data_IF_083170334218
#
_entry.id   IF_083170334218
#
_cell.length_a   1.000
_cell.length_b   1.000
_cell.length_c   1.000
_cell.angle_alpha   90.00
_cell.angle_beta   90.00
_cell.angle_gamma   90.00
#
_symmetry.space_group_name_H-M   'P 1'
#
loop_
_entity.id
_entity.type
_entity.pdbx_description
1 polymer ?
#
# COMPACT_ATOMS: atom_id res chain seq x y z
N UNK A 1 3.53 25.47 12.26
CA UNK A 1 4.85 24.45 11.65
C UNK A 1 4.80 22.98 11.39
N UNK A 2 3.83 22.43 11.73
CA UNK A 2 3.42 21.04 11.15
C UNK A 2 3.24 20.69 9.84
N UNK A 3 2.89 21.66 9.20
CA UNK A 3 2.92 21.62 7.42
C UNK A 3 4.36 21.00 7.01
N UNK A 4 5.78 21.80 7.14
CA UNK A 4 6.68 21.79 6.77
C UNK A 4 7.69 20.09 7.29
N UNK A 5 6.82 19.85 8.38
CA UNK A 5 7.42 18.54 8.53
C UNK A 5 6.64 17.86 7.73
N UNK A 6 5.44 17.24 7.91
CA UNK A 6 4.87 16.27 7.31
C UNK A 6 4.70 16.58 5.52
N UNK A 7 5.49 17.51 4.97
CA UNK A 7 6.35 17.87 3.38
C UNK A 7 7.71 17.00 3.13
N UNK A 8 8.23 17.09 4.23
CA UNK A 8 9.41 16.68 4.61
C UNK A 8 9.05 15.23 4.43
N UNK A 9 8.84 14.85 5.16
CA UNK A 9 8.25 12.97 5.62
C UNK A 9 7.75 12.21 4.08
N UNK A 10 6.87 13.45 3.64
CA UNK A 10 6.93 12.81 2.42
C UNK A 10 7.20 12.70 1.27
N UNK A 11 8.60 13.65 1.38
CA UNK A 11 9.01 13.86 0.01
C UNK A 11 10.30 12.52 0.55
N UNK A 12 10.97 12.43 1.65
CA UNK A 12 11.72 11.47 2.47
C UNK A 12 11.21 9.94 1.77
N UNK A 13 10.08 9.38 2.35
CA UNK A 13 9.29 8.10 2.05
C UNK A 13 9.44 8.13 0.09
N UNK A 14 9.16 9.12 -0.47
CA UNK A 14 9.69 8.81 -2.03
C UNK A 14 10.71 8.76 -2.06
N UNK A 15 11.71 9.47 -1.69
CA UNK A 15 13.11 9.30 -2.07
C UNK A 15 13.48 7.74 -1.30
N UNK A 16 13.46 7.63 -0.14
CA UNK A 16 13.76 6.38 0.03
C UNK A 16 13.25 5.16 -0.97
N UNK A 17 11.78 5.38 -1.25
CA UNK A 17 11.88 4.33 -1.99
C UNK A 17 12.25 3.82 -2.89
N UNK A 18 12.26 5.74 -4.25
CA UNK A 18 13.16 5.29 -5.00
C UNK A 18 14.90 4.40 -5.19
N UNK A 19 15.31 5.13 -3.87
CA UNK A 19 16.64 4.37 -3.57
C UNK A 19 16.33 2.93 -3.69
N UNK A 20 15.62 2.27 -2.90
CA UNK A 20 15.25 0.98 -2.61
C UNK A 20 14.39 0.27 -4.06
N UNK A 21 14.11 0.83 -5.08
CA UNK A 21 13.72 0.68 -6.15
C UNK A 21 15.22 0.69 -7.20
N UNK A 22 16.17 1.66 -6.71
CA UNK A 22 17.36 1.28 -7.63
C UNK A 22 18.37 0.35 -7.46
N UNK A 23 18.17 0.18 -5.93
CA UNK A 23 19.12 -1.02 -5.50
C UNK A 23 18.68 -2.96 -5.63
N UNK A 24 17.45 -2.65 -5.70
CA UNK A 24 16.65 -3.81 -5.77
C UNK A 24 16.36 -4.51 -4.07
N UNK A 25 16.73 -3.84 -2.96
CA UNK A 25 17.09 -4.47 -1.77
C UNK A 25 15.85 -4.05 -0.85
N UNK A 26 15.16 -4.64 -0.30
CA UNK A 26 14.06 -4.08 0.43
C UNK A 26 14.42 -3.46 2.09
N UNK A 27 15.53 -3.43 2.62
CA UNK A 27 16.66 -2.87 3.89
C UNK A 27 16.62 -1.16 3.25
N UNK A 28 16.40 -0.38 4.48
CA UNK A 28 16.76 0.76 4.44
C UNK A 28 18.30 1.36 3.68
N UNK A 29 18.08 2.30 2.86
CA UNK A 29 19.46 2.76 2.39
C UNK A 29 20.11 3.57 3.33
N UNK A 30 21.84 2.67 3.36
CA UNK A 30 21.90 2.92 4.23
C UNK A 30 22.84 5.04 4.22
N UNK A 31 22.82 5.57 3.07
CA UNK A 31 23.23 7.01 2.86
C UNK A 31 21.47 7.56 3.57
N UNK A 32 20.40 6.98 3.46
CA UNK A 32 18.94 7.65 4.13
C UNK A 32 18.98 7.69 5.31
N UNK A 33 19.77 6.60 5.86
CA UNK A 33 19.49 6.48 7.82
C UNK A 33 19.33 7.16 8.83
N UNK A 34 20.40 8.34 8.48
CA UNK A 34 20.09 9.08 9.27
C UNK A 34 19.06 10.31 9.21
N UNK A 35 18.80 10.16 8.14
CA UNK A 35 17.20 11.35 7.96
C UNK A 35 15.91 10.27 8.20
N UNK A 36 16.62 9.14 8.13
CA UNK A 36 14.84 8.36 8.59
C UNK A 36 14.70 8.29 9.82
N UNK A 37 16.11 8.26 10.56
CA UNK A 37 16.08 8.53 11.87
C UNK A 37 15.75 9.98 12.64
N UNK A 38 15.81 10.70 11.67
CA UNK A 38 15.52 12.21 12.58
C UNK A 38 14.20 12.34 12.37
N UNK A 39 13.55 12.08 11.14
CA UNK A 39 11.96 12.31 11.08
C UNK A 39 11.65 11.15 11.32
N UNK A 40 11.68 10.10 11.37
CA UNK A 40 10.66 8.87 11.20
C UNK A 40 10.80 8.19 12.80
N UNK A 41 12.10 8.47 13.91
CA UNK A 41 12.53 7.43 14.99
C UNK A 41 13.24 6.38 14.31
N UNK A 42 13.61 6.22 13.24
CA UNK A 42 14.36 4.65 12.93
C UNK A 42 13.35 3.82 11.44
N UNK A 43 14.12 2.95 11.60
CA UNK A 43 12.88 1.89 10.81
C UNK A 43 11.26 1.57 11.22
N UNK A 44 11.95 1.29 12.19
CA UNK A 44 10.20 1.00 12.85
C UNK A 44 9.09 2.02 12.62
N UNK A 45 9.12 3.27 12.77
CA UNK A 45 8.35 4.86 12.48
C UNK A 45 8.47 4.76 10.78
N UNK A 46 9.41 4.75 10.23
CA UNK A 46 9.31 4.38 8.96
C UNK A 46 7.98 3.06 8.32
N UNK A 47 8.65 2.07 8.86
CA UNK A 47 7.39 1.11 8.28
C UNK A 47 6.14 1.04 8.69
N UNK A 48 5.75 1.60 9.98
CA UNK A 48 4.80 2.56 10.11
C UNK A 48 3.56 3.31 9.38
N UNK A 49 4.64 4.73 8.81
CA UNK A 49 4.45 5.28 8.28
C UNK A 49 3.51 4.83 6.40
N UNK A 50 4.82 4.10 5.97
CA UNK A 50 4.41 3.26 5.05
C UNK A 50 3.31 2.20 5.07
N UNK A 51 2.92 1.67 5.63
CA UNK A 51 1.81 0.78 5.89
C UNK A 51 0.56 1.29 6.11
N UNK A 52 0.97 3.19 7.52
CA UNK A 52 -0.37 3.79 6.65
C UNK A 52 -0.61 4.52 5.44
N UNK A 53 0.13 4.77 5.20
CA UNK A 53 -0.03 4.99 3.69
C UNK A 53 -0.96 3.74 2.81
N UNK A 54 -0.11 2.75 2.76
CA UNK A 54 -0.72 1.44 2.00
C UNK A 54 -2.42 1.47 2.36
N UNK A 55 -2.39 1.17 3.82
CA UNK A 55 -3.56 1.34 4.10
C UNK A 55 -4.61 2.26 3.57
N UNK A 56 -4.24 3.47 3.58
CA UNK A 56 -5.12 4.56 3.38
C UNK A 56 -5.41 4.34 2.05
N UNK A 57 -4.44 4.19 1.29
CA UNK A 57 -4.67 3.68 -0.39
C UNK A 57 -5.39 2.62 -0.53
N UNK A 58 -5.01 1.77 0.20
CA UNK A 58 -6.08 0.56 0.23
C UNK A 58 -7.95 0.94 0.36
N UNK A 59 -8.01 1.63 1.67
CA UNK A 59 -9.36 1.59 2.34
C UNK A 59 -10.17 2.96 1.28
N UNK A 60 -9.35 3.48 0.54
CA UNK A 60 -9.87 4.61 -0.36
C UNK A 60 -10.55 3.42 -1.41
N UNK A 61 -9.68 2.66 -2.19
CA UNK A 61 -10.49 1.61 -3.34
C UNK A 61 -11.28 1.18 -3.06
N UNK A 62 -11.41 0.62 -1.53
CA UNK A 62 -12.14 -0.50 -1.20
C UNK A 62 -13.49 0.39 -0.75
N UNK A 63 -13.76 1.38 -0.29
CA UNK A 63 -14.99 1.85 -0.06
C UNK A 63 -15.63 2.67 -2.10
N UNK A 64 -14.62 2.77 -2.79
CA UNK A 64 -15.31 2.38 -4.16
C UNK A 64 -15.81 1.16 -4.49
N UNK A 65 -14.80 -0.19 -4.39
CA UNK A 65 -15.40 -1.36 -4.69
C UNK A 65 -16.85 -1.52 -3.95
N UNK A 66 -16.60 -0.98 -2.48
CA UNK A 66 -17.89 -1.40 -1.67
C UNK A 66 -19.09 -0.81 -2.27
N UNK A 67 -19.30 0.68 -3.37
CA UNK A 67 -20.47 0.78 -4.15
C UNK A 67 -21.29 0.12 -4.37
N UNK A 68 -19.93 -1.06 -5.52
CA UNK A 68 -20.86 -1.84 -6.61
C UNK A 68 -21.46 -3.26 -5.81
N UNK A 69 -20.72 -3.33 -4.75
CA UNK A 69 -21.15 -4.72 -3.64
C UNK A 69 -21.21 -6.10 -4.70
N UNK A 70 -19.55 -5.82 -4.74
CA UNK A 70 -19.46 -7.41 -6.07
C UNK A 70 -20.18 -8.65 -5.44
N UNK A 71 -20.30 -9.48 -6.63
CA UNK A 71 -20.83 -10.74 -6.15
C UNK A 71 -19.76 -12.12 -5.39
N UNK A 72 -18.91 -11.65 -5.74
CA UNK A 72 -17.98 -12.58 -5.05
C UNK A 72 -16.39 -11.51 -4.71
N UNK A 73 -16.91 -11.27 -3.14
CA UNK A 73 -16.12 -10.21 -2.86
C UNK A 73 -14.79 -10.53 -2.03
N UNK A 74 -14.64 -11.91 -2.13
CA UNK A 74 -13.35 -12.44 -1.55
C UNK A 74 -12.09 -12.14 -2.97
N UNK A 75 -12.40 -12.39 -4.17
CA UNK A 75 -11.50 -12.37 -5.29
C UNK A 75 -11.45 -11.08 -5.48
N UNK A 76 -12.68 -10.05 -5.53
CA UNK A 76 -12.67 -8.58 -5.64
C UNK A 76 -11.31 -8.36 -4.95
N UNK A 77 -11.26 -8.10 -3.47
CA UNK A 77 -10.58 -8.11 -2.58
C UNK A 77 -9.33 -8.40 -3.02
N UNK A 78 -8.70 -9.81 -3.63
CA UNK A 78 -7.38 -10.05 -3.54
C UNK A 78 -7.21 -9.02 -5.37
N UNK A 79 -7.97 -9.46 -5.81
CA UNK A 79 -7.98 -8.22 -6.99
C UNK A 79 -6.83 -6.95 -6.75
N UNK A 80 -8.22 -6.23 -5.98
CA UNK A 80 -7.81 -5.04 -5.60
C UNK A 80 -6.15 -4.92 -4.85
N UNK A 81 -5.95 -5.74 -3.83
CA UNK A 81 -4.82 -6.15 -3.19
C UNK A 81 -3.38 -6.11 -4.67
N UNK A 82 -4.05 -7.09 -5.64
CA UNK A 82 -2.83 -6.70 -6.96
C UNK A 82 -2.62 -5.43 -7.39
N UNK A 83 -3.88 -5.18 -7.61
CA UNK A 83 -3.62 -3.58 -8.67
C UNK A 83 -3.14 -2.40 -7.37
N UNK A 84 -3.47 -2.76 -6.17
CA UNK A 84 -2.36 -1.93 -5.42
C UNK A 84 -1.43 -1.62 -5.58
N UNK A 85 -0.90 -3.02 -5.43
CA UNK A 85 0.92 -3.55 -5.79
C UNK A 85 1.44 -3.01 -6.86
N UNK A 86 0.67 -3.15 -7.83
CA UNK A 86 1.02 -2.88 -9.18
C UNK A 86 1.17 -1.21 -9.12
N UNK A 87 0.23 -0.53 -8.43
CA UNK A 87 0.60 0.68 -8.39
C UNK A 87 1.51 1.56 -7.23
N UNK A 88 1.87 0.88 -6.44
CA UNK A 88 3.01 0.95 -5.60
C UNK A 88 3.39 -0.12 -5.42
N UNK A 89 4.57 -0.76 -6.20
CA UNK A 89 5.25 -1.79 -6.19
C UNK A 89 6.58 -1.73 -5.37
N UNK A 90 7.38 -0.77 -5.17
CA UNK A 90 8.72 -0.66 -4.33
C UNK A 90 7.69 -0.50 -2.45
N UNK A 91 6.83 -0.16 -2.43
CA UNK A 91 6.60 -0.01 -0.78
C UNK A 91 5.84 -1.10 -1.01
N UNK A 92 5.30 -2.05 -1.58
CA UNK A 92 4.50 -3.41 -1.63
C UNK A 92 5.92 -4.24 -0.70
N UNK A 93 7.13 -4.00 -1.80
CA UNK A 93 8.15 -4.83 -1.49
C UNK A 93 8.76 -4.82 -0.66
N UNK A 94 8.75 -3.19 0.19
CA UNK A 94 9.59 -3.26 1.32
C UNK A 94 8.81 -4.31 2.26
N UNK A 95 7.31 -3.44 2.46
CA UNK A 95 6.10 -4.23 3.45
C UNK A 95 6.10 -5.68 3.21
N UNK A 96 6.51 -6.56 2.79
CA UNK A 96 6.41 -7.67 1.99
C UNK A 96 7.52 -8.29 2.86
N UNK A 97 8.70 -7.90 2.68
CA UNK A 97 9.57 -7.73 3.39
C UNK A 97 10.30 -8.06 5.02
N UNK A 98 9.36 -7.01 5.39
CA UNK A 98 8.99 -6.81 6.80
C UNK A 98 7.60 -6.76 7.24
N UNK A 99 6.79 -7.73 6.90
CA UNK A 99 5.44 -8.34 7.29
C UNK A 99 5.22 -8.71 8.20
N UNK A 100 6.30 -9.19 9.38
CA UNK A 100 6.18 -10.08 10.66
C UNK A 100 7.28 -8.89 11.58
N UNK A 101 7.62 -7.70 10.69
CA UNK A 101 8.12 -6.73 12.40
C UNK A 101 7.48 -6.37 13.07
N UNK A 102 7.67 -6.30 14.49
CA UNK A 102 6.77 -6.70 15.45
C UNK A 102 6.21 -5.02 15.36
N UNK A 103 6.58 -4.24 15.52
CA UNK A 103 6.07 -2.48 15.28
C UNK A 103 4.55 -2.22 14.40
N UNK A 104 4.61 -3.51 13.30
CA UNK A 104 3.77 -3.38 12.35
C UNK A 104 2.49 -4.22 12.98
N UNK A 105 2.55 -4.96 13.93
CA UNK A 105 1.54 -5.76 14.54
C UNK A 105 -0.04 -5.68 15.14
N UNK A 106 0.02 -4.16 15.93
CA UNK A 106 -1.26 -3.80 16.03
C UNK A 106 -1.68 -2.61 14.70
N UNK A 107 -1.18 -2.44 14.02
CA UNK A 107 -1.59 -1.82 12.71
C UNK A 107 -2.30 -2.86 11.91
N UNK A 108 -1.59 -4.12 12.07
CA UNK A 108 -2.74 -5.38 10.42
C UNK A 108 -3.47 -5.80 11.91
N UNK A 109 -3.55 -6.10 13.35
CA UNK A 109 -4.57 -6.10 13.68
C UNK A 109 -5.53 -5.35 13.58
N UNK A 110 -5.29 -3.99 13.73
CA UNK A 110 -6.54 -3.05 13.62
C UNK A 110 -7.20 -3.08 12.35
N UNK A 111 -6.39 -3.08 10.90
CA UNK A 111 -7.12 -3.06 9.90
C UNK A 111 -7.75 -4.49 9.15
N UNK A 112 -7.72 -5.93 10.20
CA UNK A 112 -8.10 -6.54 9.67
C UNK A 112 -9.92 -6.49 10.57
N UNK A 113 -9.90 -6.40 11.66
CA UNK A 113 -10.66 -5.87 12.50
C UNK A 113 -11.83 -4.94 11.72
N UNK A 114 -11.17 -3.94 11.17
CA UNK A 114 -11.74 -3.06 9.94
C UNK A 114 -12.40 -3.20 8.83
N UNK A 115 -11.77 -4.44 8.28
CA UNK A 115 -12.01 -4.75 7.03
C UNK A 115 -13.16 -6.35 7.18
N UNK A 116 -13.22 -7.00 8.20
CA UNK A 116 -13.74 -7.61 8.55
C UNK A 116 -15.26 -7.26 9.14
N UNK A 117 -15.20 -5.90 9.94
CA UNK A 117 -16.21 -5.13 9.87
C UNK A 117 -17.09 -4.76 8.66
N UNK A 118 -16.09 -4.48 7.72
CA UNK A 118 -16.96 -3.82 6.62
C UNK A 118 -17.74 -4.73 5.66
N UNK A 119 -16.80 -5.92 5.57
CA UNK A 119 -16.64 -7.17 4.28
C UNK A 119 -17.43 -8.25 4.84
N UNK A 120 -17.22 -8.05 6.19
CA UNK A 120 -17.73 -10.05 6.54
C UNK A 120 -16.37 -11.03 6.49
N UNK A 121 -15.10 -10.89 5.79
CA UNK A 121 -14.02 -11.20 4.75
C UNK A 121 -12.76 -11.21 6.19
N UNK A 122 -12.57 -12.13 6.86
CA UNK A 122 -11.58 -12.32 7.28
C UNK A 122 -10.23 -12.34 6.80
N UNK A 123 -8.95 -11.53 6.77
CA UNK A 123 -8.11 -11.97 6.03
C UNK A 123 -7.13 -11.57 6.79
N UNK A 124 -5.61 -12.84 7.29
CA UNK A 124 -4.36 -12.17 7.78
C UNK A 124 -3.53 -11.46 6.62
N UNK A 125 -2.05 -11.26 7.39
CA UNK A 125 -1.09 -10.42 6.54
C UNK A 125 -0.68 -11.64 5.24
N UNK A 126 -0.73 -12.75 5.99
CA UNK A 126 -0.28 -13.72 4.98
C UNK A 126 -1.20 -14.54 4.22
N UNK A 127 -1.87 -13.86 4.52
CA UNK A 127 -3.56 -14.39 3.23
C UNK A 127 -3.44 -13.56 2.02
N UNK A 128 -2.71 -12.60 1.32
CA UNK A 128 -2.70 -11.96 0.85
C UNK A 128 -2.23 -12.10 -0.66
N UNK A 129 -2.54 -12.36 -1.70
CA UNK A 129 -1.42 -12.58 -2.89
C UNK A 129 -0.09 -11.74 -2.90
N UNK A 130 0.64 -12.25 -2.84
CA UNK A 130 1.88 -11.85 -3.44
C UNK A 130 2.53 -11.46 -4.40
N UNK A 131 2.91 -10.38 -5.23
CA UNK A 131 3.77 -10.18 -6.41
C UNK A 131 4.54 -11.57 -6.50
N UNK A 132 4.68 -12.53 -7.47
CA UNK A 132 5.65 -13.51 -7.37
C UNK A 132 6.87 -12.60 -7.64
N UNK A 133 7.96 -12.28 -7.05
CA UNK A 133 9.55 -11.90 -7.26
C UNK A 133 9.80 -12.33 -8.66
N UNK A 134 9.57 -11.46 -9.26
CA UNK A 134 10.40 -11.07 -10.63
C UNK A 134 11.80 -10.35 -10.32
N UNK A 135 13.06 -11.24 -10.14
CA UNK A 135 13.68 -10.75 -10.71
C UNK A 135 13.88 -10.29 -12.02
N UNK A 136 13.32 -9.28 -12.31
CA UNK A 136 13.53 -8.62 -13.89
C UNK A 136 14.82 -7.93 -14.01
N UNK A 137 15.75 -8.64 -14.25
CA UNK A 137 16.71 -8.30 -15.30
C UNK A 137 16.46 -8.69 -16.74
N UNK A 138 16.72 -7.97 -17.47
CA UNK A 138 16.38 -7.64 -18.86
C UNK A 138 15.25 -7.91 -19.47
N UNK A 139 14.93 -6.92 -20.83
CA UNK A 139 14.17 -6.91 -21.96
C UNK A 139 13.46 -6.55 -22.38
N UNK A 140 13.32 -4.79 -23.16
CA UNK A 140 12.59 -4.41 -24.00
C UNK A 140 11.92 -5.09 -25.10
N UNK A 141 10.85 -5.49 -25.10
CA UNK A 141 10.20 -5.30 -25.81
C UNK A 141 8.67 -4.58 -26.06
N UNK A 142 8.47 -3.68 -26.84
CA UNK A 142 6.99 -2.81 -27.25
C UNK A 142 6.28 -3.67 -27.67
N UNK A 143 5.12 -4.13 -27.23
CA UNK A 143 3.91 -3.95 -28.34
C UNK A 143 2.58 -2.91 -27.55
N UNK A 144 1.86 -2.66 -28.04
CA UNK A 144 0.41 -1.38 -27.76
C UNK A 144 -0.44 -2.33 -28.65
N UNK A 145 -1.64 -2.06 -28.35
CA UNK A 145 -2.95 -2.29 -28.72
C UNK A 145 -4.34 -1.87 -27.92
N UNK A 146 -4.74 -0.45 -27.96
CA UNK A 146 -6.44 0.06 -27.86
C UNK A 146 -7.22 -1.38 -27.26
N UNK A 147 -8.47 -0.88 -26.81
CA UNK A 147 -9.07 0.51 -26.24
C UNK A 147 -10.66 -0.13 -26.17
N UNK A 148 -11.12 1.18 -25.06
CA UNK A 148 -12.63 1.60 -24.70
C UNK A 148 -13.17 0.21 -24.23
N UNK A 149 -13.96 0.15 -23.28
CA UNK A 149 -14.91 1.57 -22.99
C UNK A 149 -15.83 1.71 -21.58
N UNK A 150 -16.22 2.94 -21.41
CA UNK A 150 -16.94 3.51 -20.42
C UNK A 150 -18.13 2.97 -20.26
N UNK A 151 -18.39 3.09 -18.59
CA UNK A 151 -20.22 3.35 -18.16
C UNK A 151 -19.72 3.82 -17.32
N UNK A 152 -20.55 5.14 -17.34
CA UNK A 152 -20.84 5.89 -15.65
C UNK A 152 -22.10 5.77 -15.19
N UNK A 153 -22.35 5.24 -14.11
CA UNK A 153 -23.70 5.64 -12.88
C UNK A 153 -23.37 6.17 -11.55
N UNK A 154 -24.19 7.18 -11.55
CA UNK A 154 -23.64 8.14 -10.57
C UNK A 154 -24.85 7.57 -9.33
N UNK A 155 -23.88 7.20 -8.68
CA UNK A 155 -24.49 6.88 -7.08
C UNK A 155 -24.00 7.47 -6.09
N UNK A 156 -24.49 7.92 -4.49
CA UNK A 156 -24.14 9.31 -3.98
C UNK A 156 -22.36 8.18 -2.87
N UNK A 157 -21.77 9.26 -2.24
CA UNK A 157 -21.01 8.70 -1.05
C UNK A 157 -22.21 8.30 0.25
N UNK A 158 -21.45 7.47 0.73
CA UNK A 158 -22.21 7.12 2.33
C UNK A 158 -20.75 8.00 3.01
N UNK A 159 -20.86 8.90 3.64
CA UNK A 159 -19.95 9.35 4.92
C UNK A 159 -19.48 8.56 5.62
N UNK A 160 -18.35 7.89 5.88
CA UNK A 160 -17.80 7.53 6.88
C UNK A 160 -15.88 8.23 7.00
N UNK A 161 -16.25 9.45 7.84
CA UNK A 161 -15.22 9.94 8.09
C UNK A 161 -15.46 10.90 9.20
N UNK A 162 -15.68 10.54 10.49
CA UNK A 162 -15.55 11.10 11.82
C UNK A 162 -14.65 10.33 12.78
N UNK A 163 -13.22 9.76 12.85
CA UNK A 163 -12.28 9.90 13.57
C UNK A 163 -10.88 9.45 13.33
N UNK A 164 -10.41 10.47 13.04
CA UNK A 164 -8.90 10.89 12.93
C UNK A 164 -8.64 12.19 13.49
#
# INVERSE_FOLDING_TARGET
>A
MSWSRAHRRHQLVHQVLADIAGDGRPELPERRRAEVEAEFGGLEGFLLELQLRWYRAFDARLDALLEDWPPDLPAALDKLWLDLSGTMPTARFVLDAHLHHQALAPLHARHQLLLHAATGVYRKPDDWPRLATTPSHVGTTTSSVMSSARSQRLIQPCRWISAF
#
